data_IF_032196649280
#
_entry.id   IF_032196649280
#
_cell.length_a   1.000
_cell.length_b   1.000
_cell.length_c   1.000
_cell.angle_alpha   90.00
_cell.angle_beta   90.00
_cell.angle_gamma   90.00
#
_symmetry.space_group_name_H-M   'P 1'
#
loop_
_entity.id
_entity.type
_entity.pdbx_description
1 polymer ?
#
# COMPACT_ATOMS: atom_id res chain seq x y z
N UNK A 1 -15.59 -16.52 -19.62
CA UNK A 1 -14.32 -16.47 -18.14
C UNK A 1 -13.29 -15.93 -18.71
N UNK A 2 -12.90 -14.66 -18.32
CA UNK A 2 -11.09 -14.26 -18.70
C UNK A 2 -10.24 -14.61 -17.66
N UNK A 3 -9.76 -15.80 -18.13
CA UNK A 3 -8.39 -15.96 -17.17
C UNK A 3 -7.35 -14.56 -16.80
N UNK A 4 -7.12 -13.83 -15.80
CA UNK A 4 -6.77 -12.56 -15.70
C UNK A 4 -5.41 -13.31 -15.34
N UNK A 5 -4.23 -13.23 -16.09
CA UNK A 5 -2.35 -13.72 -15.82
C UNK A 5 -2.41 -13.40 -14.16
N UNK A 6 -1.95 -14.33 -13.11
CA UNK A 6 -1.59 -13.87 -12.24
C UNK A 6 -0.46 -13.10 -12.08
N UNK A 7 -0.25 -11.99 -11.84
CA UNK A 7 1.01 -11.11 -11.95
C UNK A 7 1.84 -11.31 -10.70
N UNK A 8 2.83 -12.28 -11.16
CA UNK A 8 4.26 -12.55 -10.14
C UNK A 8 4.40 -11.18 -9.05
N UNK A 9 3.84 -11.64 -7.57
CA UNK A 9 3.38 -10.77 -6.97
C UNK A 9 4.95 -10.35 -6.55
N UNK A 10 5.03 -8.81 -6.31
CA UNK A 10 6.27 -7.70 -6.22
C UNK A 10 6.82 -8.39 -4.65
N UNK A 11 7.85 -8.87 -4.69
CA UNK A 11 8.81 -9.27 -3.31
C UNK A 11 9.51 -7.90 -2.90
N UNK A 12 8.67 -6.92 -2.12
CA UNK A 12 9.36 -5.61 -1.31
C UNK A 12 9.11 -6.42 0.60
N UNK A 13 10.24 -6.66 0.76
CA UNK A 13 10.66 -7.08 2.07
C UNK A 13 10.69 -5.03 3.01
N UNK A 14 9.99 -4.93 4.02
CA UNK A 14 9.56 -3.90 4.55
C UNK A 14 9.18 -4.32 6.22
N UNK A 15 9.63 -3.16 6.62
CA UNK A 15 9.87 -3.63 8.26
C UNK A 15 9.36 -2.00 8.86
N UNK A 16 8.18 -2.41 9.85
CA UNK A 16 7.87 -1.12 10.49
C UNK A 16 7.84 -1.72 11.79
N UNK A 17 7.44 -0.70 13.12
CA UNK A 17 7.32 -0.84 14.20
C UNK A 17 5.80 -0.41 14.65
N UNK A 18 5.14 -0.04 14.04
CA UNK A 18 3.29 0.05 13.97
C UNK A 18 2.84 -1.06 14.80
N UNK A 19 3.15 -1.89 14.92
CA UNK A 19 2.70 -3.09 15.80
C UNK A 19 2.64 -2.81 17.73
N UNK A 20 3.93 -1.92 18.24
CA UNK A 20 3.84 -1.08 19.16
C UNK A 20 2.36 -0.49 19.53
N UNK A 21 2.08 0.27 18.49
CA UNK A 21 0.55 0.95 18.63
C UNK A 21 -0.65 0.29 19.20
N UNK A 22 -0.75 -1.20 18.85
CA UNK A 22 -1.81 -2.19 19.15
C UNK A 22 -1.38 -3.25 20.38
N UNK A 23 -0.08 -2.91 21.14
CA UNK A 23 0.10 -3.60 22.22
C UNK A 23 0.94 -2.44 23.30
N UNK A 24 -0.07 -2.05 23.63
CA UNK A 24 0.13 -0.90 24.68
C UNK A 24 0.47 -1.92 26.51
N UNK A 25 0.76 -0.75 27.01
CA UNK A 25 1.64 -1.73 28.66
C UNK A 25 0.49 -2.26 28.99
N UNK A 26 0.30 -3.10 29.85
CA UNK A 26 -0.88 -3.11 30.56
C UNK A 26 -1.83 -3.42 30.32
N UNK A 27 -2.66 -3.19 28.95
CA UNK A 27 -3.90 -2.98 28.40
C UNK A 27 -3.67 -4.04 27.49
N UNK A 28 -5.26 -4.76 26.56
CA UNK A 28 -5.47 -5.67 26.03
C UNK A 28 -5.18 -5.26 24.40
N UNK A 29 -4.52 -6.24 23.98
CA UNK A 29 -4.21 -5.75 22.31
C UNK A 29 -5.48 -5.52 21.80
N UNK A 30 -4.81 -4.62 21.66
CA UNK A 30 -5.90 -3.91 19.92
C UNK A 30 -5.89 -4.77 18.53
N UNK A 31 -6.95 -5.26 17.87
CA UNK A 31 -6.62 -5.98 16.59
C UNK A 31 -6.66 -4.90 15.77
N UNK A 32 -5.41 -4.75 14.19
CA UNK A 32 -5.53 -4.69 13.83
C UNK A 32 -4.80 -4.55 12.55
N UNK A 33 -4.98 -3.68 11.20
CA UNK A 33 -4.94 -4.42 10.04
C UNK A 33 -3.80 -3.35 9.59
N UNK A 34 -2.36 -3.19 8.82
CA UNK A 34 -1.79 -2.23 7.90
C UNK A 34 -2.04 -2.70 6.74
N UNK A 35 -2.51 -1.78 5.77
CA UNK A 35 -1.87 -2.05 4.80
C UNK A 35 -0.64 -0.99 4.14
N UNK A 36 -0.49 -1.16 2.64
CA UNK A 36 0.01 -0.15 1.93
C UNK A 36 -0.57 0.28 0.55
N UNK A 37 -0.82 1.23 0.46
CA UNK A 37 -1.37 2.32 -1.20
C UNK A 37 -0.06 2.29 -2.30
N UNK A 38 -0.18 1.95 -3.10
CA UNK A 38 0.71 2.17 -4.44
C UNK A 38 0.47 3.52 -4.95
N UNK A 39 1.54 4.42 -4.67
CA UNK A 39 1.82 6.24 -4.80
C UNK A 39 2.02 6.59 -6.84
N UNK A 40 2.48 5.10 -7.46
CA UNK A 40 3.09 5.38 -8.95
C UNK A 40 1.90 5.99 -9.49
N UNK A 41 2.38 7.02 -10.56
CA UNK A 41 2.12 7.45 -11.63
C UNK A 41 0.89 5.86 -12.06
N UNK A 42 -0.34 5.96 -12.89
CA UNK A 42 -1.01 5.13 -13.38
C UNK A 42 -0.37 4.59 -14.12
N UNK A 43 0.09 5.92 -15.37
CA UNK A 43 0.91 5.59 -16.75
C UNK A 43 1.79 4.59 -16.47
N UNK A 44 2.46 5.22 -15.64
CA UNK A 44 4.25 4.58 -15.57
C UNK A 44 3.98 3.34 -15.01
N UNK A 45 3.16 2.79 -13.75
CA UNK A 45 3.10 1.93 -13.81
C UNK A 45 2.26 0.69 -14.51
N UNK A 46 1.33 0.92 -14.94
CA UNK A 46 0.99 0.55 -16.37
C UNK A 46 1.91 -0.21 -17.65
N UNK A 47 2.96 1.11 -17.53
CA UNK A 47 3.61 0.48 -18.89
C UNK A 47 4.64 -0.52 -18.40
N UNK A 48 5.13 -0.03 -16.95
CA UNK A 48 6.05 -1.04 -16.21
C UNK A 48 5.45 -2.38 -15.94
N UNK A 49 4.13 -2.85 -15.87
CA UNK A 49 4.01 -3.48 -15.75
C UNK A 49 3.35 -5.08 -16.94
N UNK A 50 3.04 -3.70 -17.74
CA UNK A 50 3.08 -4.87 -19.35
C UNK A 50 4.57 -5.07 -19.77
N UNK A 51 5.21 -4.29 -19.85
CA UNK A 51 6.79 -4.59 -19.90
C UNK A 51 7.60 -5.29 -19.03
N UNK A 52 6.83 -5.70 -17.83
CA UNK A 52 7.34 -7.01 -17.15
C UNK A 52 8.82 -5.74 -15.94
N UNK A 53 8.67 -4.72 -16.31
CA UNK A 53 9.36 -4.49 -15.58
C UNK A 53 9.51 -3.07 -14.30
N UNK A 54 8.38 -3.88 -13.60
CA UNK A 54 7.79 -3.18 -11.94
C UNK A 54 9.39 -3.27 -11.43
N UNK A 55 10.14 -3.76 -11.20
CA UNK A 55 11.38 -3.63 -10.31
C UNK A 55 12.18 -2.82 -10.68
N UNK A 56 12.25 -2.45 -12.13
CA UNK A 56 13.06 -1.06 -11.94
C UNK A 56 12.29 0.15 -11.83
N UNK A 57 11.16 0.36 -11.18
CA UNK A 57 10.44 1.12 -10.53
C UNK A 57 11.42 1.83 -8.97
N UNK A 58 11.53 2.99 -9.09
CA UNK A 58 12.17 3.85 -7.97
C UNK A 58 11.85 3.42 -6.92
N UNK A 59 12.36 2.95 -5.57
CA UNK A 59 11.94 2.33 -4.04
C UNK A 59 11.92 3.70 -3.26
N UNK A 60 11.27 3.61 -2.66
CA UNK A 60 11.03 4.63 -1.56
C UNK A 60 12.05 5.54 -0.50
N UNK A 61 13.36 4.75 -0.96
CA UNK A 61 14.43 5.99 -0.68
C UNK A 61 15.60 6.16 -1.84
N UNK A 62 15.03 6.04 -2.65
CA UNK A 62 15.38 6.46 -4.25
C UNK A 62 15.28 8.08 -3.90
N UNK A 63 16.41 8.90 -4.56
CA UNK A 63 16.58 10.44 -4.82
C UNK A 63 15.62 10.61 -5.77
N UNK A 64 14.90 9.99 -7.08
CA UNK A 64 14.16 9.93 -7.96
C UNK A 64 13.25 9.59 -7.39
N UNK A 65 12.53 8.76 -6.38
CA UNK A 65 11.49 8.86 -6.08
C UNK A 65 9.87 10.16 -5.59
N UNK A 66 9.28 9.46 -6.82
CA UNK A 66 8.29 10.78 -6.77
C UNK A 66 6.73 9.70 -7.22
N UNK A 67 6.11 9.87 -6.03
CA UNK A 67 4.50 9.61 -5.72
C UNK A 67 4.09 10.87 -7.13
N UNK A 68 2.73 9.90 -7.36
CA UNK A 68 1.99 10.83 -8.26
C UNK A 68 0.98 11.63 -7.05
N UNK A 69 0.92 12.50 -6.46
CA UNK A 69 0.57 13.40 -5.42
C UNK A 69 -0.89 12.92 -4.82
N UNK A 70 -1.85 13.59 -6.26
CA UNK A 70 -3.06 13.72 -5.76
C UNK A 70 -3.83 12.52 -5.69
N UNK A 71 -3.60 11.21 -6.58
CA UNK A 71 -4.28 10.02 -6.95
C UNK A 71 -4.04 9.33 -5.69
N UNK A 72 -2.91 9.56 -4.97
CA UNK A 72 -2.27 9.01 -3.94
C UNK A 72 -2.99 9.69 -2.46
N UNK A 73 -3.18 10.80 -2.49
CA UNK A 73 -3.58 11.22 -1.08
C UNK A 73 -5.54 11.27 -1.36
N UNK A 74 -5.48 11.08 -2.22
CA UNK A 74 -7.31 11.10 -2.45
C UNK A 74 -7.62 9.43 -2.18
N UNK A 75 -6.90 8.56 -2.96
CA UNK A 75 -6.86 6.86 -2.16
C UNK A 75 -7.04 6.69 -0.99
N UNK A 76 -5.13 7.49 -0.34
CA UNK A 76 -5.40 7.14 1.23
C UNK A 76 -6.44 7.78 2.37
N UNK A 77 -7.14 9.01 1.54
CA UNK A 77 -8.24 9.70 2.51
C UNK A 77 -9.50 8.99 2.51
N UNK A 78 -9.55 8.24 0.68
CA UNK A 78 -10.61 7.36 0.34
C UNK A 78 -10.71 5.38 1.59
N UNK A 79 -9.33 5.50 1.32
CA UNK A 79 -9.04 4.34 2.28
C UNK A 79 -9.07 4.44 3.73
N UNK A 80 -8.53 5.47 4.43
CA UNK A 80 -9.01 5.64 5.84
C UNK A 80 -10.53 5.86 5.69
N UNK A 81 -11.40 6.82 5.59
CA UNK A 81 -12.68 7.01 5.30
C UNK A 81 -13.46 5.43 5.64
N UNK A 82 -13.40 4.71 4.34
CA UNK A 82 -13.76 3.76 4.06
C UNK A 82 -13.86 3.16 5.02
N UNK A 83 -12.45 2.52 5.68
CA UNK A 83 -12.08 1.45 6.78
C UNK A 83 -12.68 1.79 7.79
N UNK A 84 -12.67 2.71 8.42
CA UNK A 84 -13.58 3.93 9.91
C UNK A 84 -15.10 3.27 9.65
N UNK A 85 -15.77 3.25 8.02
CA UNK A 85 -17.34 3.33 7.84
C UNK A 85 -17.33 1.44 8.06
N UNK A 86 -16.50 0.81 7.45
CA UNK A 86 -16.49 -0.46 7.31
C UNK A 86 -16.54 -1.52 8.88
N UNK A 87 -15.60 -0.54 9.85
CA UNK A 87 -14.78 -1.13 11.18
C UNK A 87 -14.99 -0.51 12.49
N UNK A 88 -15.69 0.97 12.14
CA UNK A 88 -17.19 1.66 13.44
C UNK A 88 -17.70 0.43 14.12
N UNK A 89 -17.80 0.24 14.98
CA UNK A 89 -18.82 -0.89 15.55
C UNK A 89 -17.99 -2.38 15.24
N UNK A 90 -17.31 -2.97 16.39
CA UNK A 90 -17.50 -4.29 17.13
C UNK A 90 -16.58 -4.13 18.42
#
# INVERSE_FOLDING_TARGET
MLEIPQSESYKASFADDFVLLSLPPGKTPILYVYWNIGVKDPGTWEKANRESKLQDLPPAHSAIYAPAIEPTLQTGIEALASSALAFEVL
#
